data_IF_810919580588
#
_entry.id   IF_810919580588
#
_cell.length_a   1.000
_cell.length_b   1.000
_cell.length_c   1.000
_cell.angle_alpha   90.00
_cell.angle_beta   90.00
_cell.angle_gamma   90.00
#
_symmetry.space_group_name_H-M   'P 1'
#
loop_
_entity.id
_entity.type
_entity.pdbx_description
1 polymer ?
#
# COMPACT_ATOMS: atom_id res chain seq x y z
N UNK A 1 8.61 6.14 18.93
CA UNK A 1 7.47 5.87 18.15
C UNK A 1 8.20 6.64 16.79
N UNK A 2 8.33 7.87 16.33
CA UNK A 2 9.15 8.47 15.39
C UNK A 2 9.88 8.41 14.82
N UNK A 3 11.01 7.91 15.65
CA UNK A 3 12.55 7.51 15.61
C UNK A 3 12.37 5.50 14.90
N UNK A 4 11.46 4.66 14.96
CA UNK A 4 11.74 3.81 14.42
C UNK A 4 10.63 3.80 12.99
N UNK A 5 10.17 4.82 12.44
CA UNK A 5 9.53 5.18 11.14
C UNK A 5 10.83 5.54 10.72
N UNK A 6 11.53 6.56 10.96
CA UNK A 6 12.49 6.75 10.41
C UNK A 6 13.59 5.79 9.87
N UNK A 7 13.69 4.85 10.84
CA UNK A 7 14.76 3.41 10.60
C UNK A 7 14.00 2.52 9.90
N UNK A 8 12.50 2.88 9.00
CA UNK A 8 12.15 2.50 8.15
C UNK A 8 10.93 1.53 8.31
N UNK A 9 10.81 1.13 9.53
CA UNK A 9 9.40 0.48 10.29
C UNK A 9 7.96 0.98 9.32
N UNK A 10 7.86 -0.01 9.02
CA UNK A 10 6.19 0.15 8.61
C UNK A 10 5.28 -1.13 9.13
N UNK A 11 4.03 -0.77 9.35
CA UNK A 11 3.14 -1.61 9.95
C UNK A 11 3.07 -2.67 8.68
N UNK A 12 3.03 -4.11 9.59
CA UNK A 12 2.86 -5.46 8.97
C UNK A 12 1.61 -5.54 8.10
N UNK A 13 1.71 -6.43 6.96
CA UNK A 13 0.06 -6.95 6.43
C UNK A 13 -0.82 -7.56 7.66
N UNK A 14 -1.79 -6.88 7.69
CA UNK A 14 -3.03 -7.84 8.64
C UNK A 14 -3.17 -8.84 7.96
N UNK A 15 -3.81 -9.70 9.01
CA UNK A 15 -4.33 -11.18 8.28
C UNK A 15 -4.79 -11.06 7.31
N UNK A 16 -4.61 -12.11 6.21
CA UNK A 16 -5.58 -11.72 5.08
C UNK A 16 -5.96 -10.58 4.21
N UNK A 17 -4.42 -10.15 4.25
CA UNK A 17 -4.74 -9.00 3.61
C UNK A 17 -3.62 -9.05 1.94
N UNK A 18 -4.81 -8.65 1.04
CA UNK A 18 -4.36 -9.16 0.00
C UNK A 18 -2.77 -8.60 0.09
N UNK A 19 -1.51 -9.10 -0.64
CA UNK A 19 -0.01 -8.54 -0.76
C UNK A 19 -0.11 -7.22 -1.60
N UNK A 20 -1.23 -7.12 -2.72
CA UNK A 20 -1.23 -5.41 -3.52
C UNK A 20 -1.95 -4.82 -2.55
N UNK A 21 -2.66 -5.22 -1.86
CA UNK A 21 -2.66 -3.62 -1.05
C UNK A 21 -2.31 -3.11 0.31
N UNK A 22 -1.43 -4.39 0.77
CA UNK A 22 -0.05 -4.15 1.40
C UNK A 22 0.78 -3.01 0.77
N UNK A 23 1.15 -3.46 -0.74
CA UNK A 23 1.97 -2.70 -1.26
C UNK A 23 1.82 -1.37 -1.62
N UNK A 24 0.69 -1.11 -1.83
CA UNK A 24 -0.27 0.28 -1.69
C UNK A 24 -0.11 1.17 -0.49
N UNK A 25 -0.21 0.30 1.20
CA UNK A 25 -0.17 0.57 1.84
C UNK A 25 1.36 1.36 2.13
N UNK A 26 2.16 0.37 1.83
CA UNK A 26 3.98 1.05 1.74
C UNK A 26 3.94 2.33 0.95
N UNK A 27 3.14 2.41 -0.39
CA UNK A 27 3.63 3.21 -1.27
C UNK A 27 3.13 4.73 -0.50
N UNK A 28 2.39 4.37 0.22
CA UNK A 28 1.38 5.77 0.98
C UNK A 28 2.56 5.77 1.57
N UNK A 29 2.90 5.34 2.33
CA UNK A 29 4.02 5.50 3.91
C UNK A 29 5.79 5.37 2.98
N UNK A 30 5.65 5.99 2.19
CA UNK A 30 7.41 6.32 1.79
C UNK A 30 7.79 7.26 2.68
N UNK A 31 8.74 7.44 2.74
CA UNK A 31 9.94 8.38 3.71
C UNK A 31 9.79 9.81 2.87
N UNK A 32 9.80 9.36 1.57
CA UNK A 32 9.78 11.05 0.83
C UNK A 32 8.41 11.58 0.15
N UNK A 33 7.57 12.30 0.38
CA UNK A 33 6.52 12.80 -0.02
C UNK A 33 6.52 12.57 -1.31
N UNK A 34 7.39 13.36 -2.29
CA UNK A 34 7.14 13.34 -3.32
C UNK A 34 6.72 11.82 -4.12
N UNK A 35 7.83 10.76 -3.29
CA UNK A 35 7.54 9.57 -3.96
C UNK A 35 6.23 8.69 -3.32
N UNK A 36 5.05 9.21 -2.20
CA UNK A 36 3.92 8.90 -2.17
C UNK A 36 2.91 9.30 -3.31
N UNK A 37 2.01 8.22 -3.48
CA UNK A 37 0.82 8.03 -4.87
C UNK A 37 0.26 9.38 -4.65
N UNK A 38 -0.41 9.69 -5.72
CA UNK A 38 -1.40 11.09 -5.44
C UNK A 38 -2.73 10.17 -5.10
N UNK A 39 -3.69 11.13 -4.64
CA UNK A 39 -5.06 10.29 -4.60
C UNK A 39 -5.75 9.77 -5.50
N UNK A 40 -5.54 10.62 -6.63
CA UNK A 40 -6.01 9.91 -8.00
C UNK A 40 -5.50 8.56 -8.45
N UNK A 41 -4.46 8.33 -8.12
CA UNK A 41 -3.34 7.07 -8.62
C UNK A 41 -3.79 5.94 -7.43
N UNK A 42 -3.92 6.57 -6.20
CA UNK A 42 -4.80 5.56 -4.99
C UNK A 42 -6.30 4.93 -5.37
N UNK A 43 -6.79 6.06 -5.76
CA UNK A 43 -8.23 5.40 -6.32
C UNK A 43 -8.58 4.94 -7.74
N UNK A 44 -7.67 4.94 -8.84
CA UNK A 44 -7.55 4.35 -9.64
C UNK A 44 -6.94 3.16 -9.49
N UNK A 45 -6.06 2.41 -8.68
CA UNK A 45 -5.43 1.32 -8.21
C UNK A 45 -6.92 0.56 -7.44
N UNK A 46 -7.13 1.14 -6.57
CA UNK A 46 -8.46 0.54 -5.98
C UNK A 46 -9.28 0.30 -6.89
N UNK A 47 -9.75 1.17 -7.65
CA UNK A 47 -11.11 0.60 -8.56
C UNK A 47 -10.43 -0.78 -9.66
N UNK A 48 -9.39 -0.68 -9.90
CA UNK A 48 -9.03 -1.69 -10.64
C UNK A 48 -8.86 -2.78 -10.23
N UNK A 49 -8.61 -3.30 -8.77
CA UNK A 49 -8.90 -4.03 -8.27
C UNK A 49 -10.02 -4.75 -7.60
N UNK A 50 -11.02 -3.83 -7.76
CA UNK A 50 -12.40 -3.83 -6.98
C UNK A 50 -13.35 -4.84 -8.45
N UNK A 51 -12.76 -3.84 -9.52
CA UNK A 51 -13.17 -4.51 -10.90
C UNK A 51 -13.01 -5.90 -11.27
N UNK A 52 -11.49 -6.20 -10.85
CA UNK A 52 -10.61 -7.34 -10.90
C UNK A 52 -10.37 -8.02 -9.95
N UNK A 53 -11.34 -9.26 -8.91
CA UNK A 53 -10.69 -9.50 -7.58
C UNK A 53 -9.80 -10.57 -7.50
N UNK A 54 -9.47 -11.07 -8.73
CA UNK A 54 -8.74 -12.43 -9.22
C UNK A 54 -7.29 -11.85 -8.74
N UNK A 55 -7.22 -10.44 -9.03
CA UNK A 55 -5.83 -10.23 -8.67
C UNK A 55 -5.75 -9.60 -7.30
N UNK A 56 -6.03 -9.92 -6.33
CA UNK A 56 -6.34 -9.91 -5.12
C UNK A 56 -5.59 -11.94 -4.80
N UNK A 57 -5.87 -12.54 -5.45
CA UNK A 57 -5.68 -13.66 -5.12
C UNK A 57 -4.30 -14.13 -5.93
N UNK A 58 -2.87 -12.88 -6.10
CA UNK A 58 -1.72 -13.65 -6.65
C UNK A 58 -0.83 -13.55 -5.13
N UNK A 59 -0.51 -14.81 -5.01
CA UNK A 59 0.36 -15.71 -3.66
C UNK A 59 1.79 -14.42 -3.33
#
# INVERSE_FOLDING_TARGET
>A
VILSIEEGYRLPAPMGCPVALHQLMLLCWQKERSRRPRFNDVVSFLDKLIRNPSSLLTL
#
